data_IF_530674163015
#
_entry.id   IF_530674163015
#
_cell.length_a   1.000
_cell.length_b   1.000
_cell.length_c   1.000
_cell.angle_alpha   90.00
_cell.angle_beta   90.00
_cell.angle_gamma   90.00
#
_symmetry.space_group_name_H-M   'P 1'
#
loop_
_entity.id
_entity.type
_entity.pdbx_description
1 polymer ?
#
# COMPACT_ATOMS: atom_id res chain seq x y z
N UNK A 1 21.49 -42.17 17.69
CA UNK A 1 21.52 -41.91 16.49
C UNK A 1 20.43 -40.84 16.12
N UNK A 2 20.33 -39.95 15.57
CA UNK A 2 19.64 -38.49 15.45
C UNK A 2 19.33 -38.68 14.09
N UNK A 3 18.72 -38.72 13.16
CA UNK A 3 18.37 -38.80 11.83
C UNK A 3 18.28 -37.69 11.51
N UNK A 4 19.38 -36.70 10.90
CA UNK A 4 19.17 -35.45 10.50
C UNK A 4 18.12 -35.66 9.15
N UNK A 5 16.84 -35.30 9.25
CA UNK A 5 15.79 -35.51 8.05
C UNK A 5 16.78 -33.92 7.00
N UNK A 6 17.73 -34.40 6.46
CA UNK A 6 17.69 -33.65 4.98
C UNK A 6 16.50 -32.68 4.67
N UNK A 7 16.19 -32.11 4.86
CA UNK A 7 15.27 -31.31 4.69
C UNK A 7 15.29 -31.38 1.95
N UNK A 8 14.30 -31.63 1.88
CA UNK A 8 14.22 -31.78 0.46
C UNK A 8 14.42 -30.57 -0.25
N UNK A 9 15.21 -30.55 -1.00
CA UNK A 9 15.42 -29.32 -2.08
C UNK A 9 14.17 -28.75 -2.59
N UNK A 10 13.83 -27.60 -2.33
CA UNK A 10 12.90 -26.77 -2.14
C UNK A 10 12.71 -26.50 -3.85
N UNK A 11 11.56 -27.05 -4.56
CA UNK A 11 11.69 -27.61 -5.94
C UNK A 11 11.07 -25.93 -6.51
N UNK A 12 12.09 -25.38 -7.30
CA UNK A 12 11.59 -23.68 -7.87
C UNK A 12 10.48 -24.06 -8.74
N UNK A 13 8.98 -23.56 -7.86
CA UNK A 13 8.32 -23.28 -8.44
C UNK A 13 7.60 -21.61 -8.87
N UNK A 14 7.68 -21.27 -10.00
CA UNK A 14 7.06 -20.12 -10.07
C UNK A 14 5.96 -19.61 -9.89
N UNK A 15 5.06 -20.40 -9.86
CA UNK A 15 3.48 -20.80 -9.27
C UNK A 15 3.36 -21.20 -7.95
N UNK A 16 2.63 -20.30 -7.33
CA UNK A 16 2.15 -21.14 -6.21
C UNK A 16 0.84 -21.96 -6.06
N UNK A 17 0.92 -23.14 -5.34
CA UNK A 17 -0.12 -24.26 -5.73
C UNK A 17 -0.97 -23.19 -4.79
N UNK A 18 -2.53 -23.38 -5.12
CA UNK A 18 -3.52 -22.58 -5.08
C UNK A 18 -4.23 -23.28 -3.48
N UNK A 19 -4.01 -22.46 -2.38
CA UNK A 19 -5.09 -22.68 -1.31
C UNK A 19 -6.51 -22.25 -1.67
N UNK A 20 -7.09 -23.21 -0.51
CA UNK A 20 -8.74 -22.60 -0.57
C UNK A 20 -8.78 -20.95 -0.49
N UNK A 21 -9.97 -20.36 -0.95
CA UNK A 21 -10.71 -19.47 -0.60
C UNK A 21 -11.37 -19.29 0.64
N UNK A 22 -10.50 -18.41 1.75
CA UNK A 22 -11.22 -18.33 2.90
C UNK A 22 -12.36 -17.37 2.90
N UNK A 23 -13.64 -17.31 3.60
CA UNK A 23 -14.58 -16.47 3.64
C UNK A 23 -14.25 -14.80 3.75
N UNK A 24 -13.32 -14.47 4.22
CA UNK A 24 -12.55 -13.05 4.51
C UNK A 24 -12.06 -12.99 2.86
N UNK A 25 -11.36 -13.33 2.43
CA UNK A 25 -10.65 -12.83 1.51
C UNK A 25 -11.77 -12.57 -0.08
N UNK A 26 -12.89 -13.65 0.05
CA UNK A 26 -14.01 -13.02 -0.61
C UNK A 26 -15.20 -11.79 -0.41
N UNK A 27 -14.81 -12.03 1.18
CA UNK A 27 -15.67 -10.58 1.40
C UNK A 27 -14.95 -9.23 1.14
N UNK A 28 -13.58 -9.25 1.11
CA UNK A 28 -12.60 -8.70 0.73
C UNK A 28 -12.43 -7.86 -0.68
N UNK A 29 -12.74 -9.46 -1.59
CA UNK A 29 -12.67 -8.67 -3.01
C UNK A 29 -13.92 -8.17 -3.57
N UNK A 30 -15.13 -9.17 -2.80
CA UNK A 30 -16.37 -8.44 -2.63
C UNK A 30 -16.72 -6.41 -2.78
N UNK A 31 -15.83 -6.24 -1.19
CA UNK A 31 -15.46 -4.97 -1.16
C UNK A 31 -14.64 -4.16 -2.26
N UNK A 32 -13.59 -4.64 -3.09
CA UNK A 32 -12.95 -4.16 -3.87
C UNK A 32 -13.76 -3.99 -4.80
N UNK A 33 -14.50 -5.29 -5.63
CA UNK A 33 -15.48 -4.95 -6.53
C UNK A 33 -16.26 -3.73 -6.64
N UNK A 34 -17.51 -3.51 -5.69
CA UNK A 34 -18.23 -2.48 -4.54
C UNK A 34 -17.09 -1.14 -4.86
N UNK A 35 -15.83 -1.12 -4.52
CA UNK A 35 -15.45 0.26 -4.58
C UNK A 35 -14.98 0.59 -5.78
N UNK A 36 -14.23 -0.30 -6.70
CA UNK A 36 -14.13 -0.14 -8.51
C UNK A 36 -15.81 -0.03 -9.16
N UNK A 37 -16.41 -0.35 -8.72
CA UNK A 37 -18.05 0.03 -9.30
C UNK A 37 -18.16 1.42 -8.63
N UNK A 38 -17.77 1.86 -8.19
CA UNK A 38 -18.72 3.55 -7.44
C UNK A 38 -17.68 4.04 -8.13
N UNK A 39 -16.43 3.51 -7.48
CA UNK A 39 -15.16 4.65 -8.18
C UNK A 39 -14.91 5.16 -10.06
N UNK A 40 -15.67 4.03 -10.87
CA UNK A 40 -15.75 4.06 -12.31
C UNK A 40 -16.95 5.07 -12.45
N UNK A 41 -18.17 4.86 -11.56
CA UNK A 41 -19.18 5.60 -11.69
C UNK A 41 -18.96 7.08 -11.79
N UNK A 42 -18.24 7.47 -10.57
CA UNK A 42 -18.18 8.53 -10.23
C UNK A 42 -16.98 9.33 -10.98
N UNK A 43 -16.39 8.39 -11.87
CA UNK A 43 -15.07 8.72 -12.78
C UNK A 43 -15.86 9.60 -14.03
N UNK A 44 -17.07 8.38 -14.02
CA UNK A 44 -17.36 8.83 -15.57
C UNK A 44 -18.34 10.15 -15.47
N UNK A 45 -18.85 10.42 -14.21
CA UNK A 45 -19.76 11.73 -13.86
C UNK A 45 -18.84 12.88 -13.74
N UNK A 46 -17.39 12.71 -13.64
CA UNK A 46 -16.35 13.51 -13.25
C UNK A 46 -15.69 14.05 -14.55
N UNK A 47 -15.77 13.28 -14.99
CA UNK A 47 -14.90 12.99 -16.88
C UNK A 47 -16.02 13.53 -17.76
N UNK A 48 -17.25 13.07 -17.80
CA UNK A 48 -17.95 13.55 -18.88
C UNK A 48 -18.31 15.06 -19.47
N UNK A 49 -18.15 15.95 -18.97
CA UNK A 49 -17.90 17.38 -19.35
C UNK A 49 -16.70 17.51 -19.88
N UNK A 50 -15.38 17.04 -19.28
CA UNK A 50 -14.28 17.63 -19.45
C UNK A 50 -13.68 16.56 -20.80
N UNK A 51 -14.21 15.13 -21.16
CA UNK A 51 -14.31 14.34 -22.19
C UNK A 51 -14.71 15.11 -23.22
N UNK A 52 -15.97 15.56 -23.41
CA UNK A 52 -16.22 15.91 -24.54
C UNK A 52 -15.49 17.73 -25.10
N UNK A 53 -15.28 18.54 -23.94
CA UNK A 53 -14.64 19.96 -24.26
C UNK A 53 -13.74 19.82 -24.63
N UNK A 54 -12.58 18.94 -24.23
CA UNK A 54 -11.44 18.88 -24.21
C UNK A 54 -10.52 17.76 -25.27
N UNK A 55 -11.88 16.69 -25.57
CA UNK A 55 -11.36 15.75 -26.23
C UNK A 55 -12.25 15.46 -27.40
N UNK A 56 -13.59 15.79 -27.66
CA UNK A 56 -14.40 15.26 -28.12
C UNK A 56 -15.31 14.42 -28.18
N UNK A 57 -14.82 13.88 -27.24
CA UNK A 57 -15.80 12.08 -26.83
C UNK A 57 -15.95 12.62 -25.31
N UNK A 58 -17.14 12.41 -24.83
CA UNK A 58 -17.75 12.28 -23.15
C UNK A 58 -17.28 11.13 -22.72
N UNK A 59 -16.96 9.92 -23.65
CA UNK A 59 -16.72 8.82 -22.71
C UNK A 59 -15.06 8.36 -23.19
N UNK A 60 -14.04 9.57 -23.44
CA UNK A 60 -12.61 9.45 -23.26
C UNK A 60 -11.69 8.62 -22.40
N UNK A 61 -12.28 8.99 -21.49
CA UNK A 61 -11.84 8.91 -19.91
C UNK A 61 -12.14 7.78 -19.25
N UNK A 62 -13.08 7.33 -19.53
CA UNK A 62 -13.88 6.04 -19.03
C UNK A 62 -13.69 4.88 -19.99
N UNK A 63 -13.59 4.87 -21.35
CA UNK A 63 -12.80 3.85 -21.98
C UNK A 63 -11.15 3.27 -21.91
N UNK A 64 -10.76 4.62 -21.51
CA UNK A 64 -9.74 4.39 -21.20
C UNK A 64 -9.08 3.62 -19.87
N UNK A 65 -10.28 4.11 -18.57
CA UNK A 65 -9.75 3.54 -17.79
C UNK A 65 -10.47 1.92 -17.61
N UNK A 66 -11.29 1.39 -18.35
CA UNK A 66 -12.19 0.47 -18.80
C UNK A 66 -10.73 -0.67 -19.53
N UNK A 67 -10.49 -0.50 -20.27
CA UNK A 67 -8.68 -1.11 -20.75
C UNK A 67 -7.54 -1.37 -19.35
N UNK A 68 -7.44 0.02 -19.20
CA UNK A 68 -6.80 -0.40 -17.74
C UNK A 68 -7.37 -0.96 -17.09
N UNK A 69 -8.45 -1.59 -16.07
CA UNK A 69 -9.02 -2.29 -15.27
C UNK A 69 -8.96 -3.79 -15.82
N UNK A 70 -8.98 -3.76 -17.35
CA UNK A 70 -9.11 -5.22 -18.14
C UNK A 70 -7.43 -5.80 -18.13
N UNK A 71 -6.60 -4.76 -18.41
CA UNK A 71 -5.29 -5.46 -18.27
C UNK A 71 -4.91 -5.63 -16.64
N UNK A 72 -5.54 -4.82 -15.85
CA UNK A 72 -5.05 -4.90 -14.08
C UNK A 72 -5.81 -5.75 -13.83
N UNK A 73 -7.40 -6.74 -13.96
CA UNK A 73 -7.53 -7.74 -13.53
C UNK A 73 -6.61 -8.77 -14.30
N UNK A 74 -6.28 -8.72 -15.39
CA UNK A 74 -5.97 -9.67 -16.05
C UNK A 74 -3.90 -9.99 -14.86
N UNK A 75 -3.59 -8.64 -14.45
CA UNK A 75 -2.49 -8.98 -13.89
C UNK A 75 -2.47 -9.35 -12.72
N UNK A 76 -3.66 -8.50 -11.83
CA UNK A 76 -4.21 -9.35 -10.64
C UNK A 76 -4.10 -10.64 -10.51
N UNK A 77 -4.74 -11.91 -11.41
CA UNK A 77 -5.13 -12.98 -11.49
C UNK A 77 -3.60 -13.65 -11.93
N UNK A 78 -2.37 -12.94 -12.03
CA UNK A 78 -1.24 -13.64 -12.39
C UNK A 78 -0.63 -13.03 -11.44
N UNK A 79 -0.41 -12.17 -10.64
CA UNK A 79 0.01 -12.18 -9.45
C UNK A 79 -0.43 -13.02 -8.63
N UNK A 80 -2.13 -13.02 -8.10
CA UNK A 80 -2.61 -14.34 -7.14
C UNK A 80 -2.01 -15.57 -7.42
N UNK A 81 -0.93 -15.76 -8.61
CA UNK A 81 -0.60 -17.11 -8.77
C UNK A 81 0.83 -17.40 -8.72
N UNK A 82 1.09 -16.13 -8.25
CA UNK A 82 3.02 -15.95 -8.26
C UNK A 82 3.45 -16.26 -6.74
N UNK A 83 4.57 -17.45 -6.45
CA UNK A 83 4.89 -18.06 -5.28
C UNK A 83 5.25 -16.34 -4.29
N UNK A 84 5.02 -16.25 -3.71
CA UNK A 84 5.98 -15.60 -2.66
C UNK A 84 7.41 -15.30 -2.43
N UNK A 85 7.54 -16.74 -2.64
CA UNK A 85 9.80 -17.03 -2.65
C UNK A 85 9.79 -16.52 -3.83
N UNK A 86 9.39 -16.77 -5.13
CA UNK A 86 9.73 -15.92 -6.12
C UNK A 86 9.37 -14.44 -5.99
N UNK A 87 8.57 -13.41 -5.88
CA UNK A 87 8.39 -12.35 -5.46
C UNK A 87 9.99 -11.91 -4.11
N UNK A 88 10.17 -12.99 -3.15
CA UNK A 88 10.94 -12.44 -2.41
C UNK A 88 12.42 -12.45 -2.81
N UNK A 89 12.68 -13.87 -3.92
CA UNK A 89 13.85 -13.66 -5.02
C UNK A 89 14.15 -12.55 -5.94
N UNK A 90 13.16 -11.46 -6.38
CA UNK A 90 13.10 -10.89 -7.94
C UNK A 90 13.27 -9.32 -6.66
N UNK A 91 13.35 -9.09 -5.43
CA UNK A 91 13.49 -7.72 -4.46
C UNK A 91 14.39 -6.84 -5.15
N UNK A 92 15.85 -8.00 -4.79
CA UNK A 92 16.96 -7.62 -5.45
C UNK A 92 16.98 -6.99 -6.94
N UNK A 93 17.05 -8.14 -7.81
CA UNK A 93 16.64 -7.54 -9.49
C UNK A 93 15.69 -5.87 -9.47
N UNK A 94 14.60 -6.62 -8.78
CA UNK A 94 13.14 -5.45 -9.26
C UNK A 94 13.72 -4.31 -8.57
N UNK A 95 14.36 -4.48 -7.36
CA UNK A 95 15.22 -2.62 -6.83
C UNK A 95 15.94 -1.89 -7.62
N UNK A 96 17.02 -2.76 -8.81
CA UNK A 96 17.87 -2.09 -9.34
C UNK A 96 16.96 -1.51 -10.75
N UNK A 97 16.25 -2.60 -11.24
CA UNK A 97 15.27 -2.16 -12.38
C UNK A 97 14.87 -0.79 -12.01
N UNK A 98 14.00 -0.55 -11.06
CA UNK A 98 13.01 0.27 -10.67
C UNK A 98 14.28 1.74 -10.33
N UNK A 99 15.45 1.47 -9.37
CA UNK A 99 16.41 2.53 -9.42
C UNK A 99 16.92 3.19 -10.93
N UNK A 100 16.36 2.30 -11.94
CA UNK A 100 17.73 2.40 -13.40
C UNK A 100 16.32 3.36 -14.31
N UNK A 101 14.64 3.13 -14.13
CA UNK A 101 13.90 3.47 -14.25
C UNK A 101 13.95 4.89 -13.86
N UNK A 102 13.88 4.77 -12.59
CA UNK A 102 13.76 5.92 -11.58
C UNK A 102 15.23 7.41 -12.34
N UNK A 103 15.98 6.84 -12.99
CA UNK A 103 17.72 7.58 -13.56
C UNK A 103 16.73 8.19 -14.75
N UNK A 104 16.38 7.10 -15.61
CA UNK A 104 15.72 7.54 -16.96
C UNK A 104 14.40 8.31 -17.38
N UNK A 105 13.65 8.33 -15.91
CA UNK A 105 12.67 9.35 -15.88
C UNK A 105 13.47 10.63 -15.61
N UNK A 106 14.34 11.18 -15.29
CA UNK A 106 15.26 12.33 -15.22
C UNK A 106 15.03 12.25 -16.53
N UNK A 107 15.69 11.73 -17.66
CA UNK A 107 16.00 12.50 -18.86
C UNK A 107 14.61 11.78 -19.95
N UNK A 108 13.74 11.68 -19.28
CA UNK A 108 12.19 12.06 -20.05
C UNK A 108 12.14 13.13 -20.39
N UNK A 109 11.08 13.57 -21.38
CA UNK A 109 10.55 15.11 -22.29
C UNK A 109 9.58 15.01 -20.73
N UNK A 110 9.65 16.55 -20.28
CA UNK A 110 8.41 16.97 -19.35
C UNK A 110 7.03 16.59 -19.68
N UNK A 111 6.27 16.26 -19.25
CA UNK A 111 4.79 16.30 -19.37
C UNK A 111 4.37 17.49 -17.63
N UNK A 112 3.68 18.16 -18.69
CA UNK A 112 2.71 19.45 -17.81
C UNK A 112 4.24 20.29 -16.75
N UNK A 113 4.70 20.38 -17.35
CA UNK A 113 6.36 21.24 -16.79
C UNK A 113 6.83 20.29 -15.54
N UNK A 114 6.56 18.72 -15.66
CA UNK A 114 7.31 17.67 -14.35
C UNK A 114 8.18 16.51 -15.44
N UNK A 115 8.91 16.28 -14.99
CA UNK A 115 9.40 14.69 -15.40
C UNK A 115 9.18 13.60 -14.79
N UNK A 116 7.77 13.06 -14.52
CA UNK A 116 7.53 11.72 -13.99
C UNK A 116 7.17 10.67 -14.58
N UNK A 117 7.37 10.99 -15.71
CA UNK A 117 6.50 9.78 -16.63
C UNK A 117 7.11 9.12 -17.53
N UNK A 118 7.39 8.04 -17.62
CA UNK A 118 7.97 7.39 -19.08
C UNK A 118 7.30 7.11 -20.10
N UNK A 119 7.42 6.97 -21.35
CA UNK A 119 6.44 7.09 -22.56
C UNK A 119 7.25 5.74 -23.46
N UNK A 120 6.84 4.42 -23.26
CA UNK A 120 7.45 3.47 -24.27
C UNK A 120 5.57 2.89 -24.37
N UNK A 121 5.55 3.68 -25.72
CA UNK A 121 4.51 3.21 -26.33
C UNK A 121 2.83 3.13 -25.18
N UNK A 122 3.30 3.46 -23.71
CA UNK A 122 2.69 3.58 -23.14
C UNK A 122 2.42 4.56 -21.93
N UNK A 123 1.99 5.57 -20.84
CA UNK A 123 2.63 6.75 -19.99
C UNK A 123 2.75 5.52 -18.41
N UNK A 124 3.79 5.65 -18.39
CA UNK A 124 3.80 5.03 -16.91
C UNK A 124 4.44 5.64 -16.14
N UNK A 125 4.64 5.96 -14.77
CA UNK A 125 4.52 6.89 -13.45
C UNK A 125 5.24 5.79 -12.71
N UNK A 126 6.77 6.28 -12.88
CA UNK A 126 7.81 5.25 -12.61
C UNK A 126 7.59 5.42 -10.65
N UNK A 127 7.39 6.31 -10.15
CA UNK A 127 7.38 6.23 -8.48
C UNK A 127 6.04 5.19 -8.13
N UNK A 128 5.05 4.99 -8.80
CA UNK A 128 3.99 3.57 -8.50
C UNK A 128 4.67 2.59 -8.69
N UNK A 129 5.52 2.30 -9.72
CA UNK A 129 6.38 0.98 -9.24
C UNK A 129 7.40 1.07 -8.20
N UNK A 130 8.04 1.93 -7.99
CA UNK A 130 8.75 2.18 -6.48
C UNK A 130 8.12 2.37 -5.42
N UNK A 131 6.54 2.81 -5.26
CA UNK A 131 6.03 2.34 -4.18
C UNK A 131 5.76 1.12 -3.61
N UNK A 132 5.61 -0.12 -4.35
CA UNK A 132 5.46 -1.08 -5.05
C UNK A 132 6.90 -1.99 -4.60
N UNK A 133 7.91 -1.99 -5.11
CA UNK A 133 9.11 -2.28 -5.35
C UNK A 133 9.58 -2.50 -3.70
N UNK A 134 9.56 -0.87 -2.93
CA UNK A 134 10.39 -0.62 -1.59
C UNK A 134 8.76 -1.06 -0.48
N UNK A 135 8.12 -1.44 -0.45
CA UNK A 135 7.25 -2.33 0.14
C UNK A 135 7.25 -3.87 -0.09
N UNK A 136 7.72 -4.51 -0.83
CA UNK A 136 8.53 -5.66 -1.41
C UNK A 136 10.22 -5.86 -0.14
N UNK A 137 10.94 -4.78 -0.63
CA UNK A 137 12.51 -4.40 -0.28
C UNK A 137 12.21 -4.12 1.45
N UNK A 138 11.54 -3.51 1.70
CA UNK A 138 11.20 -3.14 3.15
C UNK A 138 10.37 -4.47 4.34
N UNK A 139 9.57 -4.51 3.46
CA UNK A 139 9.09 -6.11 4.07
C UNK A 139 10.17 -7.27 4.31
N UNK A 140 11.09 -7.45 3.01
CA UNK A 140 12.43 -8.56 3.18
C UNK A 140 13.48 -8.06 4.21
N UNK A 141 13.73 -6.90 4.10
CA UNK A 141 14.66 -6.88 4.86
C UNK A 141 14.65 -6.89 6.20
N UNK A 142 13.28 -6.31 6.66
CA UNK A 142 12.42 -6.51 8.20
C UNK A 142 12.00 -7.46 8.41
N UNK A 143 11.49 -8.83 7.84
CA UNK A 143 11.77 -10.26 7.50
C UNK A 143 12.74 -10.61 8.12
N UNK A 144 13.96 -10.44 7.73
CA UNK A 144 15.07 -11.04 7.62
C UNK A 144 15.83 -10.39 8.82
N UNK A 145 15.46 -9.27 9.42
CA UNK A 145 15.96 -8.80 11.10
C UNK A 145 15.87 -10.18 12.13
N UNK A 146 16.71 -10.60 12.71
CA UNK A 146 16.64 -11.54 13.90
C UNK A 146 15.84 -10.57 14.90
N UNK A 147 15.04 -11.23 15.16
CA UNK A 147 14.59 -10.79 16.93
C UNK A 147 15.74 -11.23 17.92
N UNK A 148 16.16 -9.94 18.54
CA UNK A 148 17.34 -9.87 19.42
C UNK A 148 16.81 -10.19 20.53
N UNK A 149 16.47 -11.29 21.19
CA UNK A 149 16.37 -11.45 22.61
C UNK A 149 17.56 -10.88 23.33
N UNK A 150 17.13 -10.55 24.51
CA UNK A 150 17.59 -10.05 25.56
C UNK A 150 19.08 -10.64 26.29
N UNK A 151 18.98 -12.29 25.92
CA UNK A 151 20.13 -12.95 26.43
C UNK A 151 20.14 -13.73 25.33
N UNK A 152 21.66 -13.83 25.06
CA UNK A 152 22.57 -14.19 23.96
C UNK A 152 22.18 -16.24 23.96
N UNK A 153 22.03 -16.32 23.03
CA UNK A 153 21.33 -17.63 22.67
C UNK A 153 22.64 -18.91 23.18
N UNK A 154 24.01 -17.94 22.68
CA UNK A 154 25.21 -18.98 22.71
C UNK A 154 25.80 -18.95 24.60
N UNK A 155 25.58 -17.39 24.92
CA UNK A 155 26.31 -17.80 26.47
C UNK A 155 25.17 -17.81 28.10
N UNK A 156 24.00 -17.80 26.96
CA UNK A 156 23.02 -17.55 28.67
C UNK A 156 22.66 -16.14 28.98
N UNK A 157 23.86 -15.43 28.68
CA UNK A 157 23.75 -13.57 29.35
C UNK A 157 23.04 -13.06 28.61
N UNK A 158 22.70 -11.94 30.09
CA UNK A 158 22.27 -10.73 29.30
C UNK A 158 23.23 -9.68 28.42
N UNK A 159 22.77 -10.17 27.10
CA UNK A 159 23.35 -8.64 26.54
C UNK A 159 23.47 -7.04 27.34
N UNK A 160 24.52 -6.60 27.40
CA UNK A 160 24.11 -5.15 27.55
C UNK A 160 23.79 -4.52 26.80
N UNK A 161 22.94 -3.68 27.77
CA UNK A 161 21.58 -2.79 27.28
C UNK A 161 21.75 -1.82 26.01
N UNK A 162 23.00 -1.28 26.01
CA UNK A 162 23.23 -0.46 24.93
C UNK A 162 23.92 -0.98 23.88
N UNK A 163 24.48 -2.00 23.81
CA UNK A 163 25.07 -2.69 22.77
C UNK A 163 23.23 -3.98 22.09
N UNK A 164 22.82 -4.36 22.76
CA UNK A 164 20.98 -4.80 22.47
C UNK A 164 20.52 -3.39 22.25
N UNK A 165 20.60 -2.11 22.33
CA UNK A 165 20.02 -1.01 21.44
C UNK A 165 20.28 -0.97 20.38
N UNK A 166 22.10 -0.48 20.32
CA UNK A 166 22.32 -0.38 18.84
C UNK A 166 22.04 -1.46 18.00
N UNK A 167 22.45 -2.39 18.68
CA UNK A 167 21.89 -3.48 17.58
C UNK A 167 20.37 -3.55 16.39
N UNK A 168 19.66 -3.09 17.75
CA UNK A 168 18.36 -3.10 17.48
C UNK A 168 17.93 -2.13 16.53
N UNK A 169 18.94 -1.05 16.87
CA UNK A 169 18.41 0.63 15.99
C UNK A 169 19.02 0.09 14.49
N UNK A 170 20.10 -0.53 14.58
CA UNK A 170 21.13 -0.38 12.72
C UNK A 170 19.79 -1.55 12.36
N UNK A 171 19.64 -3.29 12.83
CA UNK A 171 19.27 -4.04 12.40
C UNK A 171 17.56 -3.97 11.86
N UNK A 172 16.79 -3.55 12.39
CA UNK A 172 15.52 -3.06 12.87
C UNK A 172 14.89 -2.15 12.05
N UNK A 173 15.66 -1.06 11.88
CA UNK A 173 15.19 0.38 11.63
C UNK A 173 16.50 0.70 10.46
N UNK A 174 17.74 0.93 10.72
CA UNK A 174 18.13 1.38 9.79
C UNK A 174 18.43 0.75 8.03
N UNK A 175 19.08 -0.92 8.47
CA UNK A 175 19.18 -1.43 7.59
C UNK A 175 18.22 -1.85 6.46
N UNK A 176 16.59 -1.53 6.97
CA UNK A 176 15.23 -1.58 6.09
C UNK A 176 15.06 -0.19 5.36
N UNK A 177 15.59 0.74 6.35
CA UNK A 177 15.68 2.11 5.70
C UNK A 177 16.15 2.60 4.64
N UNK A 178 17.66 1.58 4.73
CA UNK A 178 18.47 2.50 4.28
C UNK A 178 18.61 2.69 2.53
N UNK A 179 17.71 1.42 1.57
CA UNK A 179 17.53 1.75 0.71
C UNK A 179 16.56 2.80 0.15
N UNK A 180 15.57 3.02 1.01
CA UNK A 180 14.65 4.25 0.97
C UNK A 180 15.59 5.39 0.12
N UNK A 181 17.11 5.85 0.56
CA UNK A 181 17.84 6.96 0.43
C UNK A 181 17.82 7.01 -1.33
N UNK A 182 18.34 6.22 -1.67
CA UNK A 182 18.24 6.64 -3.28
C UNK A 182 17.22 7.14 -3.75
N UNK A 183 16.10 5.94 -3.81
CA UNK A 183 14.61 6.23 -4.34
C UNK A 183 14.11 7.79 -3.44
N UNK A 184 14.24 8.16 -2.43
CA UNK A 184 14.35 9.46 -2.13
C UNK A 184 14.57 11.30 -3.01
N UNK A 185 16.04 10.48 -3.35
CA UNK A 185 17.05 10.87 -3.19
C UNK A 185 16.58 11.55 -4.96
N UNK A 186 16.21 10.65 -6.13
CA UNK A 186 15.38 10.47 -7.61
C UNK A 186 14.52 10.74 -7.47
N UNK A 187 13.37 10.58 -6.60
CA UNK A 187 12.41 11.25 -6.13
C UNK A 187 12.10 12.70 -5.99
N UNK A 188 13.12 13.28 -5.02
CA UNK A 188 13.84 14.94 -5.03
C UNK A 188 13.84 15.54 -6.58
N UNK A 189 14.99 14.79 -7.17
CA UNK A 189 15.26 15.44 -8.60
C UNK A 189 14.36 15.24 -9.23
N UNK A 190 13.04 14.96 -8.93
CA UNK A 190 12.06 14.52 -10.60
C UNK A 190 11.03 15.71 -9.78
N UNK A 191 11.21 16.55 -8.76
CA UNK A 191 10.64 16.97 -7.58
C UNK A 191 9.04 16.31 -7.62
N UNK A 192 8.71 15.28 -7.09
CA UNK A 192 7.72 14.59 -7.06
C UNK A 192 7.47 14.36 -5.01
N UNK A 193 7.37 15.17 -4.44
CA UNK A 193 6.58 15.24 -3.54
C UNK A 193 6.35 13.93 -2.87
N UNK A 194 4.74 13.97 -3.14
CA UNK A 194 3.84 12.97 -3.42
C UNK A 194 4.39 12.05 -3.42
N UNK A 195 5.20 11.19 -4.27
CA UNK A 195 5.95 10.18 -3.64
C UNK A 195 6.77 9.75 -2.80
N UNK A 196 7.43 10.95 -2.37
CA UNK A 196 8.92 10.90 -1.54
C UNK A 196 7.63 10.56 0.15
N UNK A 197 6.58 11.05 0.17
CA UNK A 197 5.73 11.39 1.70
C UNK A 197 5.12 10.13 1.44
N UNK A 198 4.37 9.78 0.52
CA UNK A 198 3.69 8.10 0.58
C UNK A 198 4.78 7.05 0.67
N UNK A 199 5.67 7.00 -0.04
CA UNK A 199 6.68 6.15 -0.20
C UNK A 199 7.20 5.95 1.29
N UNK A 200 7.84 7.19 1.94
CA UNK A 200 8.78 6.55 3.61
C UNK A 200 7.18 6.76 4.37
N UNK A 201 6.21 7.06 4.29
CA UNK A 201 5.10 6.40 5.20
C UNK A 201 5.15 5.07 5.32
N UNK A 202 4.35 4.64 4.11
CA UNK A 202 4.40 3.22 3.62
C UNK A 202 5.56 2.39 4.40
N UNK A 203 6.70 2.37 4.07
CA UNK A 203 8.00 1.64 4.81
C UNK A 203 8.01 2.61 6.23
N UNK A 204 7.89 3.05 6.83
CA UNK A 204 8.00 3.65 8.46
C UNK A 204 6.95 2.89 8.84
N UNK A 205 5.11 2.53 8.53
CA UNK A 205 4.04 1.53 8.54
C UNK A 205 4.36 0.42 8.31
N UNK A 206 5.52 -0.44 7.66
CA UNK A 206 5.87 -1.78 7.89
C UNK A 206 6.52 -1.88 8.98
N UNK A 207 7.30 -0.71 9.39
CA UNK A 207 8.49 -1.20 10.42
C UNK A 207 7.85 -0.61 11.78
N UNK A 208 6.86 -0.14 12.10
CA UNK A 208 6.03 -0.47 12.94
C UNK A 208 5.07 -0.99 13.21
N UNK A 209 4.31 -1.68 12.52
CA UNK A 209 3.25 -2.99 12.36
C UNK A 209 4.16 -4.02 12.76
N UNK A 210 5.14 -3.78 11.70
CA UNK A 210 6.19 -5.33 11.59
C UNK A 210 6.74 -5.65 12.76
N UNK A 211 6.35 -5.03 14.23
CA UNK A 211 7.58 -5.60 15.92
C UNK A 211 8.44 -5.24 15.73
N UNK A 212 8.94 -4.65 14.68
CA UNK A 212 10.39 -4.12 15.30
C UNK A 212 10.63 -3.42 16.47
N UNK A 213 9.74 -2.96 17.42
CA UNK A 213 10.55 -2.87 18.83
C UNK A 213 9.40 -1.15 19.00
N UNK A 214 8.22 -1.31 19.03
CA UNK A 214 7.52 -0.05 19.44
C UNK A 214 8.01 1.35 19.72
N UNK A 215 9.12 1.19 20.68
CA UNK A 215 9.44 2.96 21.16
C UNK A 215 10.65 3.12 20.10
N UNK A 216 11.74 2.13 19.74
CA UNK A 216 12.82 2.61 18.32
C UNK A 216 12.16 3.07 17.51
N UNK A 217 10.79 2.89 16.61
CA UNK A 217 10.23 3.03 15.81
C UNK A 217 9.23 4.37 15.93
N UNK A 218 8.81 4.19 17.26
CA UNK A 218 8.19 5.88 17.15
C UNK A 218 9.20 6.91 17.70
N UNK A 219 9.94 6.60 18.08
CA UNK A 219 11.38 7.93 18.36
C UNK A 219 11.87 8.12 16.70
N UNK A 220 11.87 6.61 16.09
CA UNK A 220 12.58 7.35 14.56
C UNK A 220 11.21 8.14 14.03
N UNK A 221 10.06 7.51 14.00
CA UNK A 221 8.79 8.32 13.41
C UNK A 221 9.22 9.90 14.14
N UNK A 222 9.10 10.19 15.34
CA UNK A 222 9.28 11.12 16.01
C UNK A 222 10.40 12.35 15.38
N UNK A 223 11.43 11.33 15.02
CA UNK A 223 12.74 12.35 14.72
C UNK A 223 12.39 12.65 13.35
N UNK A 224 11.45 11.85 12.81
CA UNK A 224 11.76 12.10 11.37
C UNK A 224 10.56 13.32 10.79
N UNK A 225 9.45 13.68 11.78
CA UNK A 225 8.87 14.68 11.74
C UNK A 225 9.54 15.89 11.84
N UNK A 226 10.34 15.71 13.18
CA UNK A 226 11.31 16.69 13.59
C UNK A 226 12.31 17.31 12.30
N UNK A 227 12.73 16.37 11.56
CA UNK A 227 13.54 16.77 10.36
C UNK A 227 13.03 17.62 9.34
N UNK A 228 11.26 16.93 8.90
CA UNK A 228 10.73 17.11 8.34
C UNK A 228 10.70 18.76 8.57
N UNK A 229 10.10 19.20 9.99
CA UNK A 229 9.72 20.32 10.17
C UNK A 229 11.07 21.54 10.11
N UNK A 230 11.73 20.54 10.54
CA UNK A 230 13.52 21.71 10.43
C UNK A 230 13.35 21.92 8.78
N UNK A 231 13.42 20.47 8.14
CA UNK A 231 13.25 21.33 6.85
C UNK A 231 12.42 22.01 5.94
N UNK A 232 11.50 21.98 6.62
CA UNK A 232 10.14 22.98 6.62
C UNK A 232 10.13 24.39 6.56
N UNK A 233 10.81 24.60 7.53
CA UNK A 233 11.79 25.94 8.33
C UNK A 233 12.97 26.51 7.72
N UNK A 234 13.45 25.68 6.57
CA UNK A 234 14.21 25.99 5.76
C UNK A 234 14.07 26.19 4.55
N UNK A 235 12.67 26.07 4.22
CA UNK A 235 11.88 25.94 2.84
C UNK A 235 12.36 26.73 1.77
N UNK A 236 12.68 28.17 2.35
CA UNK A 236 12.95 29.13 1.36
C UNK A 236 13.83 29.35 0.23
N UNK A 237 14.78 28.04 0.30
CA UNK A 237 15.60 27.53 -0.90
C UNK A 237 14.77 26.94 -1.78
N UNK A 238 13.77 26.39 -1.48
CA UNK A 238 13.08 25.76 -2.79
C UNK A 238 11.94 25.76 -3.12
N UNK A 239 11.94 26.83 -4.92
CA UNK A 239 10.91 27.85 -4.61
C UNK A 239 9.20 26.81 -4.98
N UNK A 240 9.63 25.44 -5.31
CA UNK A 240 8.27 24.91 -5.65
C UNK A 240 7.82 24.32 -4.27
N UNK A 241 8.64 24.17 -3.38
CA UNK A 241 7.71 24.01 -1.93
C UNK A 241 7.30 25.00 -1.48
N UNK A 242 7.83 26.01 -1.59
CA UNK A 242 7.33 27.71 -1.05
C UNK A 242 6.03 27.96 -1.96
N UNK A 243 6.00 27.40 -3.06
CA UNK A 243 4.82 27.91 -3.76
C UNK A 243 3.56 27.16 -3.41
N UNK A 244 3.45 25.56 -2.75
CA UNK A 244 2.73 25.26 -2.55
C UNK A 244 2.28 25.28 -0.72
N UNK A 245 3.11 25.86 -0.19
CA UNK A 245 2.96 26.10 1.32
C UNK A 245 2.42 27.75 1.58
N UNK A 246 2.53 28.43 0.43
CA UNK A 246 2.19 29.91 0.11
C UNK A 246 0.62 29.66 0.08
N UNK A 247 0.38 28.55 -1.09
CA UNK A 247 -0.73 28.25 -1.34
C UNK A 247 -1.88 27.56 -0.16
N UNK A 248 -1.26 26.87 0.84
CA UNK A 248 -1.74 26.33 1.84
C UNK A 248 -2.27 27.42 3.10
N UNK A 249 -2.86 28.24 3.24
CA UNK A 249 -3.63 29.15 3.61
C UNK A 249 -5.06 28.83 4.18
N UNK A 250 -5.17 29.24 5.33
CA UNK A 250 -7.15 29.59 5.67
C UNK A 250 -8.04 30.90 5.12
N UNK A 251 -6.98 31.71 4.43
CA UNK A 251 -7.21 32.83 3.58
C UNK A 251 -7.92 33.27 2.27
N UNK A 252 -9.28 32.52 2.13
CA UNK A 252 -9.88 32.66 1.09
C UNK A 252 -8.97 33.77 -0.36
N UNK A 253 -8.61 34.61 -0.11
CA UNK A 253 -8.07 35.34 -0.68
C UNK A 253 -6.65 34.52 -1.61
N UNK A 254 -6.18 34.43 -0.69
CA UNK A 254 -4.91 33.45 -1.13
C UNK A 254 -4.87 32.22 -1.46
N UNK A 255 -5.61 31.49 -1.31
CA UNK A 255 -5.40 30.26 -1.20
C UNK A 255 -5.35 29.93 -3.04
N UNK A 256 -4.79 28.59 -3.69
CA UNK A 256 -4.65 28.19 -4.69
C UNK A 256 -6.21 27.71 -5.56
N UNK A 257 -6.41 28.31 -6.60
CA UNK A 257 -8.02 28.58 -7.41
C UNK A 257 -8.30 26.46 -6.92
N UNK A 258 -7.67 25.75 -7.08
CA UNK A 258 -8.09 24.02 -7.06
C UNK A 258 -8.57 23.98 -5.42
N UNK A 259 -7.69 24.44 -4.38
CA UNK A 259 -8.08 24.45 -3.09
C UNK A 259 -9.85 25.24 -3.14
N UNK A 260 -9.69 26.22 -3.59
CA UNK A 260 -10.47 27.07 -3.22
C UNK A 260 -12.26 26.86 -3.86
N UNK A 261 -11.79 26.12 -5.31
CA UNK A 261 -12.76 24.87 -5.74
C UNK A 261 -13.15 24.06 -5.22
N UNK A 262 -12.07 23.00 -4.72
CA UNK A 262 -12.37 22.29 -4.00
C UNK A 262 -13.42 21.96 -2.79
N UNK A 263 -13.48 23.33 -2.05
CA UNK A 263 -14.06 23.38 -0.94
C UNK A 263 -15.29 24.02 -1.26
N UNK A 264 -15.57 25.06 -2.13
CA UNK A 264 -16.52 25.26 -2.95
C UNK A 264 -18.02 23.69 -3.65
N UNK A 265 -16.94 22.82 -3.69
CA UNK A 265 -17.72 21.64 -4.35
C UNK A 265 -17.87 20.75 -2.68
N UNK A 266 -17.47 20.68 -1.87
CA UNK A 266 -17.62 19.94 -0.87
C UNK A 266 -18.86 20.47 0.20
N UNK A 267 -18.44 22.26 -0.35
CA UNK A 267 -19.61 23.31 0.48
C UNK A 267 -21.45 23.18 0.39
N UNK A 268 -20.84 23.15 -1.27
CA UNK A 268 -22.54 22.88 -2.16
C UNK A 268 -22.83 21.93 -1.69
N UNK A 269 -22.32 20.32 -1.63
CA UNK A 269 -22.84 19.72 -1.18
C UNK A 269 -23.78 19.01 -0.45
N UNK A 270 -23.72 19.88 0.84
CA UNK A 270 -24.38 20.10 1.50
C UNK A 270 -24.47 18.57 2.62
N UNK A 271 -25.42 18.05 2.93
CA UNK A 271 -26.15 16.50 3.57
C UNK A 271 -25.98 15.57 2.57
N UNK A 272 -26.62 15.98 1.50
CA UNK A 272 -27.89 14.54 0.59
C UNK A 272 -26.93 14.95 -0.88
N UNK A 273 -26.33 16.11 -1.01
CA UNK A 273 -25.60 16.42 -2.75
C UNK A 273 -26.49 16.96 -3.53
N UNK A 274 -26.16 17.49 -4.45
CA UNK A 274 -26.53 18.02 -5.59
C UNK A 274 -27.75 17.09 -6.42
N UNK A 275 -27.02 15.90 -6.17
CA UNK A 275 -27.77 14.95 -6.99
C UNK A 275 -26.50 14.32 -8.31
N UNK A 276 -26.16 12.53 -8.65
CA UNK A 276 -24.98 12.26 -9.12
C UNK A 276 -25.35 12.87 -10.77
N UNK A 277 -24.29 13.40 -11.50
CA UNK A 277 -24.27 14.30 -12.42
C UNK A 277 -24.13 15.82 -12.40
N UNK A 278 -24.78 16.08 -11.53
CA UNK A 278 -25.48 18.11 -11.04
C UNK A 278 -23.91 18.95 -10.62
N UNK A 279 -23.05 17.88 -10.24
CA UNK A 279 -21.88 19.01 -9.60
C UNK A 279 -21.54 19.60 -10.62
N UNK A 280 -21.64 21.45 -10.40
CA UNK A 280 -21.15 22.15 -10.86
C UNK A 280 -19.34 22.50 -11.25
N UNK A 281 -19.01 22.61 -10.20
CA UNK A 281 -17.44 22.38 -9.97
C UNK A 281 -16.53 21.16 -10.96
N UNK A 282 -17.43 20.48 -11.46
CA UNK A 282 -16.22 19.84 -12.49
C UNK A 282 -16.84 19.86 -13.83
N UNK A 283 -17.52 20.97 -13.95
CA UNK A 283 -17.49 21.80 -15.90
C UNK A 283 -16.61 22.83 -15.24
N UNK A 284 -14.96 22.56 -15.46
CA UNK A 284 -13.98 23.12 -15.82
C UNK A 284 -13.69 24.23 -14.71
N UNK A 285 -14.49 23.80 -13.84
CA UNK A 285 -14.20 25.16 -12.64
C UNK A 285 -13.05 24.60 -11.43
N UNK A 286 -13.09 23.32 -11.19
CA UNK A 286 -12.24 22.36 -10.29
C UNK A 286 -11.27 21.71 -11.27
N UNK A 287 -9.97 22.52 -11.14
CA UNK A 287 -9.05 21.65 -12.17
C UNK A 287 -8.59 20.13 -11.44
N UNK A 288 -8.09 19.25 -12.43
CA UNK A 288 -7.99 17.59 -12.11
C UNK A 288 -9.14 16.81 -11.22
N UNK A 289 -10.26 17.43 -11.28
CA UNK A 289 -11.61 16.86 -11.05
C UNK A 289 -11.30 15.37 -11.13
N UNK A 290 -11.10 14.75 -12.01
CA UNK A 290 -10.83 13.07 -12.74
C UNK A 290 -9.49 12.47 -11.91
N UNK A 291 -8.64 13.32 -11.38
CA UNK A 291 -7.52 13.00 -10.71
C UNK A 291 -7.55 13.25 -9.36
N UNK A 292 -6.75 14.36 -8.90
CA UNK A 292 -6.75 14.17 -7.81
C UNK A 292 -7.85 15.00 -6.50
N UNK A 293 -8.64 15.48 -7.15
CA UNK A 293 -10.15 16.19 -6.69
C UNK A 293 -11.32 15.22 -6.67
N UNK A 294 -11.07 14.14 -7.14
CA UNK A 294 -12.28 13.29 -7.21
C UNK A 294 -13.61 13.33 -6.12
N UNK A 295 -12.70 13.23 -5.33
CA UNK A 295 -13.43 13.33 -3.78
C UNK A 295 -14.26 14.77 -3.64
N UNK A 296 -13.68 15.50 -4.10
CA UNK A 296 -14.93 17.11 -3.40
C UNK A 296 -15.92 16.72 -4.84
N UNK A 297 -16.03 16.49 -6.21
CA UNK A 297 -17.13 15.84 -6.56
C UNK A 297 -18.27 14.82 -5.85
N UNK A 298 -17.19 13.76 -5.18
CA UNK A 298 -17.92 12.58 -4.81
C UNK A 298 -19.14 13.65 -3.37
N UNK A 299 -18.08 14.49 -2.99
CA UNK A 299 -18.74 15.03 -1.64
C UNK A 299 -20.09 16.39 -2.52
N UNK A 300 -19.76 16.74 -3.82
CA UNK A 300 -20.85 17.45 -4.38
C UNK A 300 -21.92 17.14 -4.64
N UNK A 301 -22.02 15.95 -5.08
CA UNK A 301 -22.59 15.13 -6.20
C UNK A 301 -23.24 14.54 -5.04
N UNK A 302 -22.81 13.82 -4.04
CA UNK A 302 -23.68 12.50 -3.11
C UNK A 302 -23.82 13.02 -1.94
N UNK A 303 -22.88 14.78 -1.44
CA UNK A 303 -23.24 15.20 -0.26
C UNK A 303 -22.63 14.55 0.62
N UNK A 304 -22.19 15.01 2.25
CA UNK A 304 -21.93 14.07 3.26
C UNK A 304 -22.21 12.74 3.59
N UNK A 305 -23.58 12.65 3.34
CA UNK A 305 -23.70 11.01 3.21
C UNK A 305 -22.86 10.39 2.44
N UNK A 306 -22.97 10.71 1.36
CA UNK A 306 -22.40 9.69 -0.15
C UNK A 306 -20.67 9.98 0.52
N UNK A 307 -19.97 10.63 0.83
CA UNK A 307 -18.14 11.49 1.71
C UNK A 307 -18.15 9.90 2.27
N UNK A 308 -19.61 9.99 3.59
CA UNK A 308 -19.02 8.73 4.71
C UNK A 308 -19.20 7.63 4.26
N UNK A 309 -19.96 7.45 3.20
CA UNK A 309 -20.06 5.92 2.93
C UNK A 309 -19.02 5.44 2.07
N UNK A 310 -18.14 6.53 1.17
CA UNK A 310 -17.14 6.41 0.42
C UNK A 310 -15.41 5.55 1.59
N UNK A 311 -16.01 6.57 3.09
CA UNK A 311 -14.71 6.27 3.73
C UNK A 311 -15.04 5.13 4.51
N UNK A 312 -16.08 4.68 4.83
CA UNK A 312 -16.41 3.51 5.67
C UNK A 312 -15.84 2.42 4.74
N UNK A 313 -16.41 2.60 3.40
CA UNK A 313 -15.99 0.98 2.29
C UNK A 313 -14.52 1.00 2.34
N UNK A 314 -13.27 2.18 2.44
CA UNK A 314 -12.62 1.97 2.64
C UNK A 314 -11.67 1.61 3.58
N UNK A 315 -12.54 2.33 4.92
CA UNK A 315 -12.34 1.53 6.25
C UNK A 315 -12.31 -0.23 6.35
N UNK A 316 -13.52 -0.58 5.74
CA UNK A 316 -13.74 -2.04 5.92
C UNK A 316 -13.23 -2.87 5.02
N UNK A 317 -12.56 -1.77 3.91
CA UNK A 317 -11.34 -3.30 2.63
C UNK A 317 -10.31 -3.28 3.39
N UNK A 318 -9.56 -1.66 4.17
CA UNK A 318 -8.28 -1.94 5.02
C UNK A 318 -8.30 -2.79 6.07
N UNK A 319 -9.30 -2.84 7.31
CA UNK A 319 -9.62 -3.65 7.97
C UNK A 319 -9.03 -5.16 7.86
N UNK A 320 -10.17 -5.98 6.98
CA UNK A 320 -10.58 -6.83 6.21
C UNK A 320 -9.36 -7.25 5.14
N UNK A 321 -8.35 -6.62 4.63
CA UNK A 321 -7.23 -7.00 4.05
C UNK A 321 -5.86 -6.67 5.29
N UNK A 322 -6.42 -6.11 6.47
CA UNK A 322 -5.11 -6.04 7.55
C UNK A 322 -4.88 -7.74 8.26
N UNK A 323 -6.58 -7.73 8.59
CA UNK A 323 -6.96 -9.16 8.88
C UNK A 323 -6.20 -10.64 7.85
N UNK A 324 -6.57 -10.35 6.87
CA UNK A 324 -5.63 -11.20 5.64
C UNK A 324 -4.00 -11.26 5.55
N UNK A 325 -3.34 -9.79 5.73
CA UNK A 325 -1.75 -9.32 6.44
C UNK A 325 -1.32 -10.82 7.59
N UNK A 326 -2.12 -10.22 8.79
CA UNK A 326 -2.04 -10.87 9.71
C UNK A 326 -2.12 -12.34 10.29
N UNK A 327 -3.23 -12.79 9.20
CA UNK A 327 -2.88 -14.89 8.93
C UNK A 327 -2.01 -15.10 7.94
N UNK A 328 -1.35 -14.32 7.62
CA UNK A 328 -0.41 -14.49 6.16
C UNK A 328 0.60 -16.11 6.72
N UNK A 329 0.94 -16.33 5.41
CA UNK A 329 1.94 -17.73 5.83
C UNK A 329 3.17 -17.83 6.63
N UNK A 330 3.75 -16.60 6.79
CA UNK A 330 5.04 -15.99 6.69
C UNK A 330 4.99 -14.58 7.47
N UNK A 331 5.83 -14.06 8.07
CA UNK A 331 6.50 -12.92 8.33
C UNK A 331 6.67 -12.23 7.56
N UNK A 332 7.59 -12.23 5.88
CA UNK A 332 7.68 -11.67 4.90
C UNK A 332 6.25 -11.15 4.25
N UNK A 333 5.47 -12.57 4.29
CA UNK A 333 3.91 -12.01 3.57
C UNK A 333 3.39 -10.96 4.32
N UNK A 334 3.07 -10.98 5.53
CA UNK A 334 2.40 -10.47 6.89
C UNK A 334 2.68 -9.02 6.03
N UNK A 335 4.19 -8.52 6.27
CA UNK A 335 4.64 -7.17 5.98
C UNK A 335 4.47 -7.00 4.63
N UNK A 336 5.00 -7.53 3.70
CA UNK A 336 3.91 -7.13 2.52
C UNK A 336 2.55 -6.61 2.36
N UNK A 337 1.44 -7.75 2.89
CA UNK A 337 0.27 -7.25 3.24
C UNK A 337 0.28 -6.21 4.10
N UNK A 338 0.73 -5.61 4.91
CA UNK A 338 0.69 -4.72 6.03
C UNK A 338 1.36 -3.16 4.80
N UNK A 339 2.16 -3.47 3.88
CA UNK A 339 2.58 -2.42 3.53
C UNK A 339 1.57 -2.06 2.05
N UNK A 340 1.43 -3.35 1.82
CA UNK A 340 -0.13 -2.56 0.64
C UNK A 340 -1.22 -1.77 1.31
N UNK A 341 -1.80 -2.21 2.06
CA UNK A 341 -2.93 -2.08 3.31
C UNK A 341 -2.48 -0.32 3.19
N UNK A 342 -1.19 -0.34 4.24
CA UNK A 342 -0.55 1.04 4.51
C UNK A 342 -0.64 1.93 3.44
N UNK A 343 -0.35 1.74 2.00
CA UNK A 343 -0.21 2.44 0.29
C UNK A 343 -1.65 3.04 0.69
N UNK A 344 -2.80 1.84 0.68
CA UNK A 344 -3.82 2.63 0.42
C UNK A 344 -4.69 3.52 1.27
N UNK A 345 -4.35 3.17 2.58
CA UNK A 345 -4.31 3.99 3.82
C UNK A 345 -4.03 5.33 3.45
N UNK A 346 -2.50 5.26 3.40
CA UNK A 346 -1.73 6.28 3.17
C UNK A 346 -2.32 7.72 2.20
N UNK A 347 -3.01 6.68 0.68
CA UNK A 347 -3.09 7.40 -0.13
C UNK A 347 -4.91 8.02 0.07
N UNK A 348 -5.58 6.99 0.70
CA UNK A 348 -7.39 7.66 1.01
C UNK A 348 -6.92 9.08 1.97
N UNK A 349 -6.09 8.63 2.92
CA UNK A 349 -5.82 9.79 3.74
C UNK A 349 -5.10 11.23 3.30
N UNK A 350 -4.18 11.11 2.36
CA UNK A 350 -3.47 12.12 1.85
C UNK A 350 -4.76 12.80 1.21
N UNK A 351 -5.59 11.84 0.37
CA UNK A 351 -6.36 12.82 -1.01
C UNK A 351 -7.15 13.43 -0.02
N UNK A 352 -8.03 12.93 1.04
CA UNK A 352 -9.17 13.30 1.54
C UNK A 352 -8.78 14.71 2.21
N UNK A 353 -7.12 14.86 2.81
CA UNK A 353 -6.83 15.91 3.59
C UNK A 353 -6.22 17.06 3.00
N UNK A 354 -6.30 16.26 1.51
CA UNK A 354 -6.14 18.00 0.59
C UNK A 354 -7.09 18.42 -0.26
N UNK A 355 -7.74 17.47 -0.66
CA UNK A 355 -9.36 18.00 -0.97
C UNK A 355 -9.93 19.46 0.32
N UNK A 356 -9.97 18.36 1.68
CA UNK A 356 -10.36 19.50 2.51
C UNK A 356 -9.79 20.66 2.97
N UNK A 357 -8.12 21.14 2.38
CA UNK A 357 -7.03 21.83 2.73
C UNK A 357 -6.71 21.24 4.44
N UNK A 358 -6.85 20.00 5.00
CA UNK A 358 -6.13 20.00 5.67
C UNK A 358 -4.82 19.96 5.97
N UNK A 359 -4.33 19.54 4.36
CA UNK A 359 -2.78 19.50 4.13
C UNK A 359 -2.66 20.19 3.00
N UNK A 360 -1.21 20.41 2.78
CA UNK A 360 -0.89 21.51 1.60
C UNK A 360 -1.05 20.55 -0.05
N UNK A 361 -2.10 21.07 -0.99
CA UNK A 361 -1.94 20.12 -2.30
C UNK A 361 -0.92 19.58 -2.45
N UNK A 362 -0.69 17.91 -2.48
CA UNK A 362 0.37 17.28 -2.64
C UNK A 362 0.49 16.12 -4.35
N UNK A 363 -0.89 16.37 -4.84
CA UNK A 363 -1.08 16.32 -6.32
C UNK A 363 -1.49 14.27 -6.01
N UNK A 364 -2.06 14.22 -4.80
CA UNK A 364 -2.36 12.18 -4.47
C UNK A 364 -3.74 11.90 -5.05
N UNK A 365 -3.80 10.48 -5.78
CA UNK A 365 -5.01 10.63 -6.46
C UNK A 365 -5.73 9.35 -5.76
N UNK A 366 -6.98 8.91 -5.72
CA UNK A 366 -8.12 8.55 -4.68
C UNK A 366 -7.63 6.87 -5.36
N UNK A 367 -7.26 6.17 -4.64
CA UNK A 367 -7.28 4.62 -5.56
C UNK A 367 -9.02 4.53 -5.15
N UNK A 368 -8.59 3.60 -7.11
CA UNK A 368 -9.91 3.06 -7.42
C UNK A 368 -10.68 3.65 -8.16
N UNK A 369 -10.24 5.36 -7.67
CA UNK A 369 -11.33 6.57 -8.30
C UNK A 369 -11.20 7.49 -9.32
N UNK A 370 -9.88 7.86 -9.07
CA UNK A 370 -8.91 8.76 -10.08
C UNK A 370 -8.67 7.96 -11.09
N UNK A 371 -8.41 8.44 -12.77
CA UNK A 371 -8.41 8.32 -13.76
C UNK A 371 -6.89 8.17 -13.90
N UNK A 372 -6.14 7.16 -13.69
CA UNK A 372 -5.34 6.47 -13.23
C UNK A 372 -4.62 5.53 -14.02
N UNK A 373 -4.73 5.38 -15.39
CA UNK A 373 -4.55 4.22 -15.68
C UNK A 373 -3.19 3.02 -15.59
N UNK A 374 -1.62 3.68 -15.40
CA UNK A 374 -0.94 2.89 -14.99
C UNK A 374 -1.21 2.78 -13.23
N UNK A 375 -1.64 3.75 -12.89
CA UNK A 375 -1.54 3.23 -10.98
C UNK A 375 -3.05 2.33 -10.93
N UNK A 376 -3.31 2.62 -11.52
CA UNK A 376 -4.89 1.47 -11.54
C UNK A 376 -4.29 0.21 -11.59
N UNK A 377 -3.59 -0.67 -12.50
CA UNK A 377 -2.72 -1.57 -12.95
C UNK A 377 -1.88 -2.20 -11.67
N UNK A 378 -1.56 -1.16 -11.44
CA UNK A 378 -0.51 -1.54 -9.96
C UNK A 378 -1.54 -1.92 -9.03
N UNK A 379 -1.68 -1.09 -8.61
CA UNK A 379 -3.06 -1.24 -7.88
C UNK A 379 -3.39 -2.99 -7.72
N UNK A 380 -4.20 -2.97 -8.70
CA UNK A 380 -4.58 -4.33 -8.92
C UNK A 380 -3.77 -5.40 -9.10
N UNK A 381 -2.23 -5.52 -9.38
CA UNK A 381 -1.17 -6.57 -9.29
C UNK A 381 -0.80 -6.52 -8.02
N UNK A 382 -0.80 -5.54 -6.81
CA UNK A 382 -0.83 -5.47 -5.45
C UNK A 382 -2.18 -6.17 -4.86
N UNK A 383 -3.11 -6.11 -5.30
CA UNK A 383 -4.63 -7.11 -4.73
C UNK A 383 -4.35 -8.11 -5.28
N UNK A 384 -3.52 -8.49 -6.30
CA UNK A 384 -3.22 -9.91 -6.92
C UNK A 384 -2.37 -10.78 -5.59
N UNK A 385 -1.15 -10.01 -4.88
CA UNK A 385 -0.52 -10.09 -4.23
C UNK A 385 -1.24 -10.62 -2.67
N UNK A 386 -2.27 -9.76 -2.61
CA UNK A 386 -3.11 -9.63 -1.71
C UNK A 386 -3.72 -11.52 -1.42
N UNK A 387 -4.36 -11.60 -2.59
CA UNK A 387 -5.06 -12.87 -2.86
C UNK A 387 -4.19 -14.17 -2.47
N UNK A 388 -2.94 -13.63 -2.71
CA UNK A 388 -2.13 -14.58 -2.62
C UNK A 388 -1.65 -14.98 -1.14
N UNK A 389 -1.30 -13.55 -0.61
CA UNK A 389 -1.05 -14.19 0.89
C UNK A 389 -2.20 -14.38 1.92
N UNK A 390 -3.83 -14.28 1.14
CA UNK A 390 -4.81 -14.80 2.06
C UNK A 390 -4.64 -16.16 1.93
N UNK A 391 -4.61 -16.77 0.15
CA UNK A 391 -5.12 -18.26 0.46
C UNK A 391 -3.54 -18.98 0.88
N UNK A 392 -2.50 -18.32 0.75
CA UNK A 392 -1.03 -19.19 1.20
C UNK A 392 -1.21 -18.99 3.25
N UNK A 393 -2.25 -18.19 3.53
CA UNK A 393 -2.35 -18.39 5.36
C UNK A 393 -3.59 -19.18 5.44
N UNK A 394 -4.48 -19.41 4.85
CA UNK A 394 -5.28 -20.57 5.09
C UNK A 394 -4.87 -21.67 4.64
N UNK A 395 -4.17 -22.14 3.73
CA UNK A 395 -3.53 -23.30 3.83
C UNK A 395 -2.77 -23.31 4.46
N UNK A 396 -1.66 -22.71 5.20
CA UNK A 396 -1.11 -23.01 6.54
C UNK A 396 -1.64 -22.90 7.44
N UNK A 397 -2.91 -22.59 7.61
CA UNK A 397 -3.52 -22.51 8.87
C UNK A 397 -4.54 -23.96 8.96
N UNK A 398 -4.78 -24.49 7.89
CA UNK A 398 -5.21 -25.90 7.82
C UNK A 398 -4.40 -27.24 7.97
N UNK A 399 -2.68 -26.67 6.93
CA UNK A 399 -2.08 -27.38 7.78
C UNK A 399 -1.82 -27.78 9.24
N UNK A 400 -1.66 -26.85 9.98
CA UNK A 400 -1.07 -26.72 11.54
C UNK A 400 -2.43 -27.44 11.62
N UNK A 401 -3.37 -27.08 11.49
CA UNK A 401 -4.75 -27.84 12.52
C UNK A 401 -4.76 -29.60 12.19
N UNK A 402 -4.37 -29.91 10.80
CA UNK A 402 -4.26 -31.44 10.38
C UNK A 402 -3.23 -31.69 11.25
N UNK A 403 -1.97 -31.49 11.53
CA UNK A 403 -0.94 -31.49 12.05
C UNK A 403 -1.03 -31.76 13.77
N UNK A 404 -1.73 -31.13 14.38
CA UNK A 404 -2.32 -31.40 15.61
C UNK A 404 -3.19 -32.04 15.61
N UNK A 405 -4.09 -32.19 14.96
CA UNK A 405 -5.56 -33.40 15.08
C UNK A 405 -4.42 -35.07 14.69
N UNK A 406 -3.47 -35.16 13.92
CA UNK A 406 -2.44 -36.31 13.92
C UNK A 406 -1.67 -36.38 15.01
N UNK A 407 -1.24 -35.42 16.01
CA UNK A 407 -0.36 -34.98 17.43
C UNK A 407 -1.36 -36.12 18.09
N UNK A 408 -2.30 -35.49 18.12
CA UNK A 408 -3.67 -36.18 19.06
C UNK A 408 -3.81 -37.00 19.35
N UNK A 409 -4.63 -37.74 17.57
CA UNK A 409 -4.77 -39.42 17.27
C UNK A 409 -3.70 -40.06 18.22
N UNK A 410 -1.75 -39.65 17.87
CA UNK A 410 -0.92 -40.57 18.24
C UNK A 410 -0.64 -40.66 19.56
N UNK A 411 -0.98 -39.46 20.54
CA UNK A 411 -1.11 -39.35 22.11
C UNK A 411 -1.95 -40.46 22.57
N UNK A 412 -3.48 -40.54 22.01
CA UNK A 412 -4.00 -41.74 22.40
C UNK A 412 -3.41 -42.82 21.81
N UNK A 413 -3.37 -43.08 21.05
CA UNK A 413 -3.06 -44.37 20.80
C UNK A 413 -1.49 -45.29 21.63
N UNK A 414 -0.47 -43.86 21.73
CA UNK A 414 0.37 -43.86 22.73
C UNK A 414 -0.41 -44.45 24.05
N UNK A 415 -1.28 -43.82 24.54
CA UNK A 415 -1.60 -43.94 25.76
C UNK A 415 -2.55 -44.97 25.75
N UNK A 416 -3.54 -45.57 24.98
CA UNK A 416 -4.11 -46.79 25.02
C UNK A 416 -3.29 -47.97 25.08
N UNK A 417 -2.20 -48.05 24.82
CA UNK A 417 -0.70 -49.13 24.03
C UNK A 417 -0.71 -49.69 25.65
N UNK A 418 -0.08 -48.26 26.41
CA UNK A 418 0.34 -47.73 27.85
C UNK A 418 -0.10 -48.71 28.75
N UNK A 419 -2.00 -48.40 28.75
CA UNK A 419 -2.97 -48.66 29.39
C UNK A 419 -3.15 -51.02 28.73
N UNK A 420 -2.42 -51.01 27.71
CA UNK A 420 -2.89 -52.51 27.17
C UNK A 420 -1.54 -53.35 27.94
N UNK A 421 -0.64 -52.79 28.01
CA UNK A 421 0.89 -53.17 28.88
C UNK A 421 1.18 -53.35 29.98
N UNK A 422 0.14 -52.84 30.69
CA UNK A 422 0.48 -52.87 32.07
C UNK A 422 -0.25 -54.11 32.61
N UNK A 423 1.03 -54.76 33.55
CA UNK A 423 0.53 -56.41 33.40
C UNK A 423 -0.27 -56.84 35.11
N UNK A 424 -0.19 -55.45 35.81
CA UNK A 424 -0.91 -55.74 37.10
C UNK A 424 -1.63 -54.98 37.37
N UNK A 425 -2.54 -54.94 35.89
CA UNK A 425 -4.54 -54.44 36.05
C UNK A 425 -4.95 -56.28 36.11
N UNK A 426 -4.47 -57.22 36.61
CA UNK A 426 -5.58 -58.45 36.75
C UNK A 426 -4.80 -58.87 38.04
N UNK A 427 -6.01 -59.24 38.72
CA UNK A 427 -6.18 -59.54 40.18
C UNK A 427 -6.37 -59.39 41.51
#
# INVERSE_FOLDING_TARGET
MATIRRKKPESFAILSSPGPWPQVLINWLATLAVIIVFGLIMLFSASYTTGYLRMGDSFYYIKSQMLCLGLGLAVMLLFSRIDHRFLRRMVWPGYVVCIVMLIAVLFSAPLNGCRRWLRIGFTIQVSEIAKFEMILLTAYLAAKAPHLEKLDPASGRRVPAGQWLYQRIVRELIVPLLPLIPVVILLMLEPHMSGIVLTTAICGTILLLGGSGGIITWAGGASAVLLLRTVLEHIDSIPYLQSRLDGWTHDLSKMTDQTLQSLYAIGSGGVTGLGLGNSIEKQLWLPESTNDFIFSVVCEELGFVGAVIVILLFVLFLVQGLWLAFHAENRYCTLVGIGIMAQIAWQVFCNIAVVTNTLPNTGISLPFFSSGGTSLILLLAEMGVMINIGRGGERARLERENLRALREQREKEKSNNTIRLDPNMGY
#
